data_IF_840927256020
#
_entry.id   IF_840927256020
#
_cell.length_a   1.000
_cell.length_b   1.000
_cell.length_c   1.000
_cell.angle_alpha   90.00
_cell.angle_beta   90.00
_cell.angle_gamma   90.00
#
_symmetry.space_group_name_H-M   'P 1'
#
loop_
_entity.id
_entity.type
_entity.pdbx_description
1 polymer ?
#
# COMPACT_ATOMS: atom_id res chain seq x y z
N UNK A 1 -89.24 1.37 -22.22
CA UNK A 1 -89.59 2.58 -21.93
C UNK A 1 -88.37 3.24 -21.72
N UNK A 2 -88.00 4.46 -22.13
CA UNK A 2 -87.20 5.55 -21.85
C UNK A 2 -86.34 5.41 -19.85
N UNK A 3 -84.71 5.50 -20.32
CA UNK A 3 -84.30 6.47 -19.58
C UNK A 3 -82.64 6.64 -19.50
N UNK A 4 -81.85 6.59 -20.69
CA UNK A 4 -81.00 8.21 -20.81
C UNK A 4 -79.80 8.18 -19.86
N UNK A 5 -78.96 8.13 -20.71
CA UNK A 5 -77.47 8.35 -21.18
C UNK A 5 -77.09 9.45 -19.84
N UNK A 6 -75.56 8.93 -18.80
CA UNK A 6 -74.51 9.75 -19.07
C UNK A 6 -73.01 9.44 -18.82
N UNK A 7 -72.69 9.93 -19.78
CA UNK A 7 -71.38 9.77 -19.91
C UNK A 7 -70.64 10.85 -18.75
N UNK A 8 -69.28 10.20 -18.41
CA UNK A 8 -68.31 10.60 -17.55
C UNK A 8 -66.70 10.62 -18.61
N UNK A 9 -66.73 11.35 -19.22
CA UNK A 9 -65.20 10.64 -19.56
C UNK A 9 -64.10 11.00 -18.49
N UNK A 10 -63.64 10.45 -17.67
CA UNK A 10 -62.66 10.91 -16.64
C UNK A 10 -60.99 10.52 -17.64
N UNK A 11 -60.49 11.58 -18.62
CA UNK A 11 -59.30 11.77 -19.45
C UNK A 11 -57.90 11.60 -18.00
N UNK A 12 -57.87 10.26 -17.92
CA UNK A 12 -56.22 9.88 -17.77
C UNK A 12 -55.13 10.66 -18.48
N UNK A 13 -54.62 11.88 -18.51
CA UNK A 13 -53.44 12.16 -18.93
C UNK A 13 -52.55 11.29 -18.32
N UNK A 14 -52.04 10.32 -19.26
CA UNK A 14 -50.97 9.22 -18.59
C UNK A 14 -50.01 10.45 -19.52
N UNK A 15 -49.13 11.10 -18.60
CA UNK A 15 -47.72 11.49 -18.37
C UNK A 15 -46.80 10.51 -18.30
N UNK A 16 -46.65 9.80 -19.78
CA UNK A 16 -45.27 9.56 -19.58
C UNK A 16 -44.25 10.20 -19.28
N UNK A 17 -44.09 9.97 -18.30
CA UNK A 17 -41.87 10.60 -17.73
C UNK A 17 -41.61 9.73 -17.99
N UNK A 18 -40.58 9.79 -18.98
CA UNK A 18 -39.85 9.06 -19.73
C UNK A 18 -38.59 9.46 -18.34
N UNK A 19 -38.52 8.15 -16.99
CA UNK A 19 -37.35 8.07 -16.40
C UNK A 19 -36.30 8.00 -17.13
N UNK A 20 -35.64 9.08 -17.40
CA UNK A 20 -34.44 9.06 -18.18
C UNK A 20 -33.73 8.11 -17.19
N UNK A 21 -33.20 6.90 -17.68
CA UNK A 21 -32.36 6.06 -16.84
C UNK A 21 -30.85 6.65 -16.81
N UNK A 22 -30.46 7.86 -15.69
CA UNK A 22 -29.40 7.73 -15.08
C UNK A 22 -29.09 6.61 -14.64
N UNK A 23 -28.50 6.08 -15.17
CA UNK A 23 -27.53 4.81 -14.47
C UNK A 23 -26.36 5.45 -13.55
N UNK A 24 -26.79 5.72 -12.78
CA UNK A 24 -26.11 6.19 -11.36
C UNK A 24 -25.33 4.41 -11.17
N UNK A 25 -23.93 4.75 -11.56
CA UNK A 25 -22.88 3.88 -11.60
C UNK A 25 -22.38 3.88 -9.91
N UNK A 26 -22.88 2.54 -9.49
CA UNK A 26 -22.81 2.15 -7.88
C UNK A 26 -21.34 2.43 -7.54
N UNK A 27 -20.63 3.80 -6.96
CA UNK A 27 -18.93 3.75 -6.25
C UNK A 27 -19.04 2.64 -5.44
N UNK A 28 -18.24 1.89 -6.24
CA UNK A 28 -17.33 0.79 -5.07
C UNK A 28 -16.58 1.61 -3.83
N UNK A 29 -16.57 0.66 -2.92
CA UNK A 29 -15.87 1.31 -1.54
C UNK A 29 -14.59 0.36 -1.71
N UNK A 30 -13.38 1.03 -1.73
CA UNK A 30 -12.16 -0.09 -1.87
C UNK A 30 -10.90 1.12 -0.86
N UNK A 31 -10.39 0.05 -0.55
CA UNK A 31 -9.21 0.30 0.58
C UNK A 31 -7.84 0.07 -0.15
N UNK A 32 -7.10 1.48 0.27
CA UNK A 32 -6.07 1.86 -0.79
C UNK A 32 -4.97 1.80 -0.11
N UNK A 33 -3.36 2.20 -0.87
CA UNK A 33 -2.58 3.28 -0.19
C UNK A 33 -2.41 4.38 -0.88
N UNK A 34 -2.63 5.43 -0.29
CA UNK A 34 -2.42 6.56 -1.38
C UNK A 34 -1.03 7.15 -1.29
N UNK A 35 -0.52 7.41 -2.68
CA UNK A 35 1.32 8.35 -2.42
C UNK A 35 1.63 7.98 -1.61
N UNK A 36 1.84 6.32 -1.50
CA UNK A 36 2.97 5.70 -1.12
C UNK A 36 4.19 5.24 -1.98
N UNK A 37 3.75 5.42 -3.34
CA UNK A 37 4.73 5.28 -4.28
C UNK A 37 5.37 6.56 -5.30
N UNK A 38 5.98 7.15 -5.48
CA UNK A 38 6.11 8.52 -6.14
C UNK A 38 6.86 7.81 -7.32
N UNK A 39 6.10 8.92 -8.14
CA UNK A 39 6.60 8.13 -10.19
C UNK A 39 7.32 8.69 -10.81
N UNK A 40 7.99 8.42 -11.76
CA UNK A 40 9.23 9.79 -12.72
C UNK A 40 8.95 8.84 -13.93
N UNK A 41 8.67 9.61 -14.85
CA UNK A 41 8.74 9.66 -16.31
C UNK A 41 9.34 10.20 -16.44
N UNK A 42 10.49 9.35 -17.63
CA UNK A 42 11.79 10.06 -18.37
C UNK A 42 12.72 11.21 -17.67
N UNK A 43 12.95 11.17 -16.37
CA UNK A 43 13.54 11.84 -15.18
C UNK A 43 12.57 12.88 -14.56
N UNK A 44 11.27 12.88 -15.12
CA UNK A 44 10.48 13.77 -14.69
C UNK A 44 9.64 13.27 -13.46
N UNK A 45 9.87 13.17 -12.26
CA UNK A 45 9.28 13.26 -11.33
C UNK A 45 7.37 13.79 -11.59
N UNK A 46 6.51 12.69 -11.46
CA UNK A 46 4.94 13.40 -11.67
C UNK A 46 4.26 14.02 -10.19
N UNK A 47 3.85 14.76 -10.39
CA UNK A 47 2.99 15.70 -9.17
C UNK A 47 1.22 14.93 -9.95
N UNK A 48 0.96 14.09 -9.14
CA UNK A 48 -0.39 13.42 -9.31
C UNK A 48 -0.67 12.55 -8.36
N UNK A 49 -1.52 12.50 -7.69
CA UNK A 49 -1.94 10.83 -6.93
C UNK A 49 -1.72 9.35 -7.24
N UNK A 50 -0.92 8.71 -6.90
CA UNK A 50 -0.68 7.23 -6.79
C UNK A 50 -1.67 6.52 -5.94
N UNK A 51 -2.20 5.11 -6.29
CA UNK A 51 -3.27 4.41 -5.65
C UNK A 51 -2.50 2.97 -5.68
N UNK A 52 -1.95 2.69 -4.66
CA UNK A 52 -1.67 0.95 -4.47
C UNK A 52 -2.90 0.61 -4.47
N UNK A 53 -3.52 -0.22 -4.96
CA UNK A 53 -4.68 -1.25 -4.93
C UNK A 53 -4.58 -2.55 -5.35
N UNK A 54 -4.65 -4.04 -4.51
CA UNK A 54 -4.14 -4.90 -4.78
C UNK A 54 -3.57 -5.51 -5.36
N UNK A 55 -1.95 -4.56 -4.47
CA UNK A 55 -0.69 -4.98 -4.94
C UNK A 55 -0.56 -3.83 -6.63
N UNK A 56 -1.11 -3.80 -6.69
CA UNK A 56 -0.91 -3.02 -8.22
C UNK A 56 -0.82 -1.81 -7.65
N UNK A 57 0.06 -0.55 -8.51
CA UNK A 57 0.37 0.84 -8.69
C UNK A 57 -0.73 1.56 -10.00
N UNK A 58 -1.56 2.12 -9.20
CA UNK A 58 -2.49 2.76 -10.55
C UNK A 58 -1.52 4.65 -10.81
N UNK A 59 -1.74 5.08 -11.88
CA UNK A 59 -1.53 6.35 -11.95
C UNK A 59 -2.50 6.99 -12.94
N UNK A 60 -2.29 8.17 -12.99
CA UNK A 60 -3.09 9.28 -13.97
C UNK A 60 -2.30 8.91 -15.23
N UNK A 61 -3.47 8.41 -16.29
CA UNK A 61 -2.99 8.44 -17.24
C UNK A 61 -3.42 9.74 -18.28
N UNK A 62 -3.56 10.51 -17.85
CA UNK A 62 -3.04 11.83 -18.37
C UNK A 62 -1.88 12.82 -17.72
N UNK A 63 -1.32 12.30 -16.78
CA UNK A 63 -0.20 12.86 -16.24
C UNK A 63 0.74 11.91 -16.91
N UNK A 64 0.80 10.70 -17.28
CA UNK A 64 1.59 9.90 -17.80
C UNK A 64 1.71 10.47 -19.39
N UNK A 65 0.44 11.13 -19.99
CA UNK A 65 0.88 11.49 -20.93
C UNK A 65 0.72 13.06 -21.20
N UNK A 66 0.55 13.78 -20.26
CA UNK A 66 1.27 15.45 -19.95
C UNK A 66 2.68 15.32 -20.11
N UNK A 67 3.34 14.35 -19.24
CA UNK A 67 5.18 13.96 -19.08
C UNK A 67 5.41 13.66 -20.14
N UNK A 68 4.96 12.68 -21.42
CA UNK A 68 5.45 12.08 -22.13
C UNK A 68 5.39 13.45 -23.46
N UNK A 69 4.64 13.87 -23.14
CA UNK A 69 3.88 14.89 -24.34
C UNK A 69 3.26 14.95 -25.39
N UNK A 70 2.23 13.34 -25.17
CA UNK A 70 1.14 13.03 -25.74
C UNK A 70 0.16 13.58 -25.74
N UNK A 71 -0.81 13.37 -26.73
CA UNK A 71 -2.16 14.00 -26.63
C UNK A 71 -2.72 13.16 -26.04
N UNK A 72 -4.40 13.39 -25.10
CA UNK A 72 -4.85 12.43 -24.58
C UNK A 72 -6.22 13.33 -24.71
N UNK A 73 -7.42 12.74 -25.09
CA UNK A 73 -8.67 12.70 -25.49
C UNK A 73 -9.57 11.86 -24.85
N UNK A 74 -10.70 12.33 -24.59
CA UNK A 74 -11.93 11.40 -24.21
C UNK A 74 -13.53 11.59 -24.85
N UNK A 75 -13.63 9.98 -25.19
CA UNK A 75 -14.68 10.17 -25.89
C UNK A 75 -16.05 9.60 -25.16
N UNK A 76 -16.71 10.35 -24.86
CA UNK A 76 -17.79 10.39 -24.09
C UNK A 76 -18.85 9.33 -24.33
N UNK A 77 -19.33 9.03 -25.59
CA UNK A 77 -20.12 8.17 -26.24
C UNK A 77 -19.40 6.59 -25.74
N UNK A 78 -18.63 6.66 -25.66
CA UNK A 78 -18.02 5.01 -25.65
C UNK A 78 -16.85 4.97 -24.24
N UNK A 79 -17.01 6.03 -23.69
CA UNK A 79 -16.41 6.21 -22.28
C UNK A 79 -14.78 5.93 -22.59
N UNK A 80 -13.99 6.67 -23.56
CA UNK A 80 -12.44 5.40 -23.75
C UNK A 80 -12.03 7.17 -23.96
N UNK A 81 -10.50 6.84 -23.23
CA UNK A 81 -9.89 7.67 -22.93
C UNK A 81 -8.57 7.04 -24.18
N UNK A 82 -7.99 8.44 -25.27
CA UNK A 82 -7.30 7.72 -25.71
C UNK A 82 -5.75 8.72 -25.59
N UNK A 83 -4.73 8.21 -25.69
CA UNK A 83 -3.45 8.57 -25.39
C UNK A 83 -2.56 8.01 -26.51
N UNK A 84 -2.16 9.25 -27.50
CA UNK A 84 -1.16 9.61 -28.40
C UNK A 84 -1.98 9.35 -29.80
N UNK A 85 -1.44 8.06 -31.02
CA UNK A 85 -2.41 8.12 -32.11
C UNK A 85 -3.47 7.43 -31.85
N UNK A 86 -4.67 7.65 -32.06
CA UNK A 86 -6.16 7.62 -32.30
C UNK A 86 -6.56 6.05 -33.21
N UNK A 87 -5.66 5.71 -33.77
CA UNK A 87 -5.92 4.73 -34.98
C UNK A 87 -7.10 4.37 -35.65
N UNK A 88 -8.16 3.16 -35.84
CA UNK A 88 -9.30 3.74 -36.56
C UNK A 88 -10.77 4.30 -36.27
N UNK A 89 -10.49 4.93 -35.29
CA UNK A 89 -11.52 5.66 -34.91
C UNK A 89 -11.81 7.26 -35.70
N UNK A 90 -10.27 7.79 -35.95
CA UNK A 90 -10.07 8.87 -36.95
C UNK A 90 -10.74 9.28 -38.20
N UNK A 91 -11.70 8.39 -38.69
CA UNK A 91 -12.30 8.54 -39.86
C UNK A 91 -13.62 8.51 -39.98
N UNK A 92 -14.23 8.30 -39.25
CA UNK A 92 -15.53 8.38 -38.92
C UNK A 92 -16.44 8.99 -38.17
N UNK A 93 -15.98 9.44 -37.12
CA UNK A 93 -16.70 9.87 -35.99
C UNK A 93 -16.37 12.08 -36.28
N UNK A 94 -18.22 12.37 -35.70
CA UNK A 94 -17.80 13.75 -35.95
C UNK A 94 -17.20 14.30 -34.39
N UNK A 95 -17.40 13.77 -33.47
CA UNK A 95 -16.79 14.08 -32.10
C UNK A 95 -14.75 13.76 -32.14
N UNK A 96 -14.39 13.26 -32.88
CA UNK A 96 -13.08 12.77 -33.08
C UNK A 96 -12.85 13.75 -34.15
N UNK A 97 -13.51 14.56 -35.09
CA UNK A 97 -12.77 15.29 -36.03
C UNK A 97 -12.28 16.76 -34.97
N UNK A 98 -13.11 16.66 -34.35
CA UNK A 98 -12.13 18.30 -33.60
C UNK A 98 -11.16 18.01 -33.00
N UNK A 99 -11.34 16.86 -32.56
CA UNK A 99 -10.02 16.63 -31.55
C UNK A 99 -8.76 17.34 -31.72
N UNK A 100 -7.69 17.81 -30.86
CA UNK A 100 -6.65 18.03 -30.92
C UNK A 100 -5.15 16.62 -30.87
N UNK A 101 -5.20 16.60 -31.69
CA UNK A 101 -4.33 15.21 -31.87
C UNK A 101 -2.56 15.60 -31.74
N UNK A 102 -2.08 16.86 -31.80
CA UNK A 102 -0.82 16.73 -31.67
C UNK A 102 -0.69 17.47 -30.35
N UNK A 103 -1.62 18.52 -30.04
CA UNK A 103 -1.52 19.18 -28.85
C UNK A 103 -1.10 18.13 -27.21
N UNK A 104 -0.16 18.30 -26.29
CA UNK A 104 0.30 17.47 -25.59
C UNK A 104 -0.69 17.57 -24.66
N UNK A 105 -1.47 16.32 -23.58
CA UNK A 105 -2.11 16.62 -22.43
C UNK A 105 -2.30 17.69 -21.63
N UNK A 106 -2.58 17.87 -20.64
CA UNK A 106 -2.61 18.59 -19.58
C UNK A 106 -2.74 17.76 -18.50
N UNK A 107 -1.96 18.11 -17.28
CA UNK A 107 -1.96 17.42 -16.40
C UNK A 107 -3.66 17.23 -15.41
N UNK A 108 -3.73 16.25 -14.47
CA UNK A 108 -4.96 16.22 -14.01
C UNK A 108 -5.27 17.12 -13.10
N UNK A 109 -6.23 18.03 -12.72
CA UNK A 109 -6.99 18.49 -11.96
C UNK A 109 -6.94 17.91 -10.48
N UNK A 110 -6.85 16.53 -10.18
CA UNK A 110 -6.96 15.96 -8.79
C UNK A 110 -6.27 16.37 -7.44
N UNK A 111 -6.42 17.34 -6.90
CA UNK A 111 -5.76 17.57 -5.54
C UNK A 111 -4.74 16.38 -4.86
N UNK A 112 -3.63 16.34 -4.44
CA UNK A 112 -2.79 15.59 -4.43
C UNK A 112 -3.27 15.23 -2.87
N UNK A 113 -2.92 14.18 -2.43
CA UNK A 113 -3.56 13.59 -0.74
C UNK A 113 -2.04 13.53 -0.30
N UNK A 114 -2.21 13.63 1.04
CA UNK A 114 -1.03 12.69 1.61
C UNK A 114 -0.96 11.48 1.90
N UNK A 115 0.15 10.92 2.13
CA UNK A 115 0.69 9.30 2.08
C UNK A 115 -0.15 9.08 3.25
N UNK A 116 -0.88 8.05 2.92
CA UNK A 116 -1.81 7.40 4.17
C UNK A 116 -2.71 6.11 3.32
N UNK A 117 -2.97 5.58 4.76
CA UNK A 117 -4.08 4.02 3.90
C UNK A 117 -5.86 4.57 4.19
N UNK A 118 -6.39 4.37 3.17
CA UNK A 118 -7.53 4.89 2.94
C UNK A 118 -8.84 4.15 2.65
N UNK A 119 -10.20 4.58 2.72
CA UNK A 119 -11.18 4.29 1.96
C UNK A 119 -11.83 5.54 0.76
N UNK A 120 -11.70 4.64 -0.16
CA UNK A 120 -11.91 5.81 -1.22
C UNK A 120 -13.70 4.72 -1.93
N UNK A 121 -14.43 5.82 -2.70
CA UNK A 121 -15.23 5.39 -3.82
C UNK A 121 -14.84 5.65 -5.28
N UNK A 122 -14.92 4.72 -5.32
CA UNK A 122 -14.46 4.56 -6.97
C UNK A 122 -14.81 3.57 -8.01
N UNK A 123 -15.19 4.02 -9.06
CA UNK A 123 -16.01 3.51 -10.21
C UNK A 123 -14.57 2.43 -11.28
N UNK A 124 -14.75 0.55 -10.40
CA UNK A 124 -13.69 0.40 -11.32
C UNK A 124 -14.04 0.33 -12.60
N UNK A 125 -13.08 -0.08 -13.54
CA UNK A 125 -13.49 -0.05 -15.15
C UNK A 125 -14.33 0.34 -15.83
N UNK A 126 -14.66 1.40 -15.17
CA UNK A 126 -15.99 2.37 -15.93
C UNK A 126 -15.27 2.64 -17.47
N UNK A 127 -13.83 3.38 -16.87
CA UNK A 127 -13.47 3.93 -17.99
C UNK A 127 -12.53 3.13 -18.90
N UNK A 128 -12.52 3.07 -20.33
CA UNK A 128 -11.49 2.38 -21.19
C UNK A 128 -10.27 3.11 -21.31
N UNK A 129 -9.44 2.62 -21.96
CA UNK A 129 -7.81 3.20 -22.03
C UNK A 129 -7.30 2.51 -23.49
N UNK A 130 -6.97 3.61 -24.14
CA UNK A 130 -6.28 3.43 -25.97
C UNK A 130 -5.17 4.16 -25.73
N UNK A 131 -3.98 3.38 -26.18
CA UNK A 131 -2.61 3.64 -26.08
C UNK A 131 -2.29 3.84 -27.46
N UNK A 132 -1.79 4.69 -28.36
CA UNK A 132 -1.26 4.52 -30.07
C UNK A 132 -2.42 3.45 -30.64
N UNK A 133 -3.67 4.00 -30.41
CA UNK A 133 -5.06 3.20 -31.23
C UNK A 133 -5.45 2.27 -30.91
N UNK A 134 -4.32 1.47 -30.03
CA UNK A 134 -4.22 -0.62 -29.83
C UNK A 134 -5.27 -0.13 -28.22
N UNK A 135 -6.29 -1.00 -27.72
CA UNK A 135 -6.72 -1.40 -26.42
C UNK A 135 -5.71 -1.26 -25.99
N UNK A 136 -6.00 -0.96 -24.44
CA UNK A 136 -4.95 -1.21 -22.89
C UNK A 136 -5.67 -2.07 -22.42
N UNK A 137 -5.53 -3.49 -22.46
CA UNK A 137 -5.72 -4.70 -21.39
C UNK A 137 -5.05 -4.65 -19.95
N UNK A 138 -6.22 -3.50 -19.21
CA UNK A 138 -5.44 -3.38 -17.48
C UNK A 138 -6.97 -3.11 -17.63
N UNK A 139 -7.23 -3.44 -15.68
CA UNK A 139 -8.38 -2.47 -15.36
C UNK A 139 -7.99 -0.87 -14.84
N UNK A 140 -8.76 -0.34 -14.63
CA UNK A 140 -8.85 1.18 -14.66
C UNK A 140 -9.71 1.64 -13.31
N UNK A 141 -9.31 2.74 -12.96
CA UNK A 141 -9.99 3.17 -11.56
C UNK A 141 -10.35 4.87 -12.00
N UNK A 142 -11.50 4.81 -11.55
CA UNK A 142 -12.16 6.23 -12.03
C UNK A 142 -12.26 6.81 -10.57
N UNK A 143 -11.37 8.17 -10.09
CA UNK A 143 -11.17 8.42 -9.20
C UNK A 143 -11.22 9.68 -8.93
N UNK A 144 -12.10 11.15 -8.42
CA UNK A 144 -12.02 12.37 -8.42
C UNK A 144 -12.38 12.84 -9.76
N UNK A 145 -12.69 12.05 -11.08
CA UNK A 145 -12.68 12.71 -11.88
C UNK A 145 -11.36 12.48 -12.76
N UNK A 146 -10.45 11.75 -12.25
CA UNK A 146 -9.22 11.17 -13.14
C UNK A 146 -9.10 9.74 -13.31
N UNK A 147 -9.01 9.44 -14.51
CA UNK A 147 -8.58 7.83 -14.88
C UNK A 147 -7.26 7.38 -14.37
N UNK A 148 -7.73 6.44 -13.48
CA UNK A 148 -6.05 5.66 -12.98
C UNK A 148 -5.68 4.25 -13.62
N UNK A 149 -4.74 3.92 -13.96
CA UNK A 149 -4.50 2.56 -14.96
C UNK A 149 -3.04 2.25 -14.04
N UNK A 150 -3.03 0.71 -14.11
CA UNK A 150 -1.97 0.33 -13.97
C UNK A 150 -0.50 1.01 -14.60
N UNK A 151 -0.10 1.47 -13.81
CA UNK A 151 1.70 1.50 -13.73
C UNK A 151 2.10 0.88 -15.37
N UNK A 152 2.34 -0.64 -15.00
CA UNK A 152 3.16 -1.30 -15.65
C UNK A 152 2.84 -1.41 -16.79
N UNK A 153 1.03 -1.60 -17.00
CA UNK A 153 0.45 -2.06 -18.77
C UNK A 153 0.56 -0.77 -19.25
N UNK A 154 0.55 0.26 -18.74
CA UNK A 154 0.68 1.95 -19.64
C UNK A 154 1.82 2.20 -19.57
N UNK A 155 3.09 1.21 -19.09
CA UNK A 155 5.00 1.64 -19.41
C UNK A 155 5.06 0.26 -20.81
N UNK A 156 4.33 -0.48 -20.08
CA UNK A 156 4.63 -1.72 -21.62
C UNK A 156 4.05 -1.08 -22.89
N UNK A 157 2.26 -1.00 -22.87
CA UNK A 157 2.08 -0.43 -23.94
C UNK A 157 2.82 0.61 -24.62
N UNK A 158 3.59 1.67 -24.13
CA UNK A 158 4.04 2.35 -24.73
C UNK A 158 5.38 1.82 -25.32
N UNK A 159 5.98 0.69 -24.69
CA UNK A 159 7.48 0.17 -25.21
C UNK A 159 8.56 0.71 -23.89
N UNK A 160 8.44 1.31 -22.77
CA UNK A 160 8.99 2.12 -21.84
C UNK A 160 9.22 0.66 -20.76
N UNK A 161 10.82 0.77 -20.34
CA UNK A 161 11.18 -0.03 -19.21
C UNK A 161 10.68 0.46 -17.80
N UNK A 162 10.45 -0.39 -16.73
CA UNK A 162 10.13 0.18 -15.50
C UNK A 162 11.21 -0.63 -14.62
N UNK A 163 11.54 0.39 -13.91
CA UNK A 163 12.08 -0.31 -12.51
C UNK A 163 11.32 0.41 -11.43
N UNK A 164 12.17 -0.03 -9.99
CA UNK A 164 11.73 0.28 -9.27
C UNK A 164 12.99 0.70 -7.91
N UNK A 165 13.63 1.62 -7.29
CA UNK A 165 13.90 1.99 -6.78
C UNK A 165 13.19 2.21 -5.25
N UNK A 166 13.19 0.92 -4.37
CA UNK A 166 12.82 0.61 -3.18
C UNK A 166 13.66 1.80 -2.15
N UNK A 167 14.58 2.56 -2.19
CA UNK A 167 14.97 3.34 -1.31
C UNK A 167 14.40 4.74 -1.52
N UNK A 168 13.94 5.14 -2.15
CA UNK A 168 13.26 6.35 -2.77
C UNK A 168 11.89 6.20 -2.54
N UNK A 169 11.11 5.38 -2.81
CA UNK A 169 10.12 4.96 -2.82
C UNK A 169 9.50 5.24 -4.54
N UNK A 170 10.59 5.26 -5.21
CA UNK A 170 10.33 6.02 -7.07
C UNK A 170 10.22 4.73 -7.88
N UNK A 171 9.27 4.52 -8.61
CA UNK A 171 8.95 3.59 -9.70
C UNK A 171 9.26 4.54 -10.64
N UNK A 172 10.20 4.10 -11.76
CA UNK A 172 10.69 5.17 -12.86
C UNK A 172 9.90 4.48 -14.16
N UNK A 173 9.62 5.20 -14.74
CA UNK A 173 8.78 4.46 -16.48
C UNK A 173 9.85 5.04 -17.41
N UNK A 174 10.31 4.88 -18.37
CA UNK A 174 11.31 4.70 -19.78
C UNK A 174 12.72 5.22 -18.98
N UNK A 175 13.45 6.36 -19.83
CA UNK A 175 14.74 6.46 -19.74
C UNK A 175 14.38 7.59 -18.52
N UNK A 176 14.92 6.67 -17.37
CA UNK A 176 15.59 7.38 -16.45
C UNK A 176 17.33 7.43 -16.34
N UNK A 177 18.11 8.41 -16.19
CA UNK A 177 19.91 8.01 -16.04
C UNK A 177 19.41 6.92 -14.96
N UNK A 178 19.94 5.92 -15.17
CA UNK A 178 20.01 5.33 -14.19
C UNK A 178 21.06 5.89 -12.78
N UNK A 179 20.23 6.59 -12.10
CA UNK A 179 20.72 6.49 -10.05
C UNK A 179 20.95 5.25 -9.44
N UNK A 180 22.32 4.55 -10.46
CA UNK A 180 23.39 4.37 -9.37
C UNK A 180 23.57 5.60 -8.60
N UNK A 181 23.53 5.50 -7.41
CA UNK A 181 23.71 6.96 -6.86
C UNK A 181 25.06 6.73 -7.02
N UNK A 182 25.32 7.62 -7.09
CA UNK A 182 27.12 7.94 -7.78
C UNK A 182 27.35 8.73 -5.86
N UNK A 183 27.69 8.33 -5.43
CA UNK A 183 27.85 8.64 -3.71
C UNK A 183 28.09 10.07 -3.33
N UNK A 184 27.92 10.64 -4.14
CA UNK A 184 28.48 12.25 -3.96
C UNK A 184 27.60 13.12 -3.54
N UNK A 185 26.08 13.22 -3.95
CA UNK A 185 25.17 13.92 -3.75
C UNK A 185 24.14 13.68 -2.69
N UNK A 186 23.83 12.57 -2.00
CA UNK A 186 23.59 12.72 -0.62
C UNK A 186 24.69 12.05 0.25
N UNK A 187 25.56 12.49 0.92
CA UNK A 187 26.57 11.68 1.77
C UNK A 187 25.31 12.00 3.00
N UNK A 188 24.67 10.36 3.12
CA UNK A 188 23.54 10.10 4.40
C UNK A 188 24.40 10.30 5.64
N UNK A 189 23.29 10.93 6.50
CA UNK A 189 23.96 11.07 7.59
C UNK A 189 24.10 9.79 8.49
N UNK A 190 24.39 8.38 7.91
CA UNK A 190 23.92 7.36 8.33
C UNK A 190 25.61 6.94 8.70
N UNK A 191 26.32 6.63 9.85
CA UNK A 191 27.72 6.21 10.15
C UNK A 191 27.28 5.47 11.00
N UNK A 192 28.31 4.11 11.22
CA UNK A 192 28.43 3.29 12.08
C UNK A 192 29.42 3.17 13.23
N UNK A 193 29.20 2.36 14.47
CA UNK A 193 30.19 2.76 15.56
C UNK A 193 30.10 1.07 15.97
N UNK A 194 31.13 0.69 17.00
CA UNK A 194 31.13 -0.51 17.26
C UNK A 194 29.94 -0.26 18.77
N UNK A 195 29.18 -2.16 18.51
CA UNK A 195 28.26 -2.37 19.49
C UNK A 195 29.20 -2.39 21.22
N UNK A 196 28.46 -2.14 22.22
CA UNK A 196 28.86 -2.88 23.66
C UNK A 196 27.81 -3.71 23.86
N UNK A 197 28.48 -3.90 25.07
CA UNK A 197 27.37 -5.07 25.98
C UNK A 197 27.43 -6.31 25.49
N UNK A 198 26.18 -6.72 25.61
CA UNK A 198 25.71 -8.04 24.59
C UNK A 198 25.58 -8.46 23.12
N UNK A 199 26.03 -6.85 22.73
CA UNK A 199 26.15 -7.07 21.08
C UNK A 199 27.45 -6.99 20.73
N UNK A 200 28.81 -6.92 22.06
CA UNK A 200 30.11 -6.56 21.20
C UNK A 200 30.61 -7.52 20.27
N UNK A 201 31.34 -6.54 19.29
CA UNK A 201 31.54 -7.22 17.75
C UNK A 201 30.91 -7.17 16.89
N UNK A 202 29.71 -6.25 16.74
CA UNK A 202 28.64 -6.16 15.82
C UNK A 202 28.94 -4.57 15.94
N UNK A 203 28.30 -3.96 14.88
CA UNK A 203 28.21 -2.12 14.63
C UNK A 203 26.72 -1.70 14.69
N UNK A 204 26.95 -1.06 15.34
CA UNK A 204 25.08 0.13 15.23
C UNK A 204 25.21 1.00 14.48
N UNK A 205 24.09 0.99 13.73
CA UNK A 205 23.68 1.86 12.84
C UNK A 205 23.29 3.08 13.49
N UNK A 206 24.34 4.52 13.04
CA UNK A 206 23.67 5.52 13.67
C UNK A 206 23.26 6.74 12.61
N UNK A 207 22.69 8.01 13.23
CA UNK A 207 21.94 9.16 12.22
C UNK A 207 20.81 8.64 11.72
N UNK A 208 20.18 7.71 11.93
CA UNK A 208 18.82 7.18 11.09
C UNK A 208 17.58 8.21 12.11
N UNK A 209 16.75 8.55 11.95
CA UNK A 209 15.57 9.33 12.46
C UNK A 209 14.84 8.24 13.43
N UNK A 210 15.11 7.30 13.69
CA UNK A 210 14.60 5.88 14.31
C UNK A 210 15.03 5.86 15.68
N UNK A 211 16.24 6.81 16.39
CA UNK A 211 17.08 6.05 16.45
C UNK A 211 16.77 6.54 18.60
N UNK A 212 15.48 7.02 18.53
CA UNK A 212 14.92 7.27 20.02
C UNK A 212 14.16 5.97 19.97
N UNK A 213 13.57 4.79 18.95
CA UNK A 213 12.75 4.11 18.83
C UNK A 213 13.44 2.53 19.19
N UNK A 214 14.47 2.81 17.60
CA UNK A 214 15.03 1.79 17.89
C UNK A 214 17.07 1.31 17.59
N UNK A 215 17.47 0.37 18.00
CA UNK A 215 19.07 0.58 17.50
C UNK A 215 18.83 -0.92 16.87
N UNK A 216 19.50 -0.56 15.34
CA UNK A 216 19.97 -1.37 14.60
C UNK A 216 21.46 -1.75 14.89
N UNK A 217 21.51 -3.19 15.03
CA UNK A 217 23.06 -3.78 15.31
C UNK A 217 22.73 -4.89 13.81
N UNK A 218 24.55 -4.56 13.30
CA UNK A 218 24.61 -4.99 12.35
C UNK A 218 26.26 -5.92 12.54
N UNK A 219 26.36 -7.28 11.20
CA UNK A 219 27.67 -7.34 11.22
C UNK A 219 27.74 -8.04 9.56
N UNK A 220 28.76 -7.10 8.35
CA UNK A 220 28.53 -7.54 7.33
C UNK A 220 29.12 -9.21 6.91
N UNK A 221 28.54 -9.46 6.03
CA UNK A 221 29.70 -10.80 5.78
C UNK A 221 29.81 -11.09 4.10
N UNK A 222 31.03 -10.32 4.19
CA UNK A 222 31.90 -10.01 3.21
C UNK A 222 31.48 -8.66 2.38
N UNK A 223 31.17 -8.31 1.15
CA UNK A 223 30.29 -7.77 0.40
C UNK A 223 29.20 -7.74 0.25
N UNK A 224 28.93 -9.37 0.31
CA UNK A 224 27.40 -9.85 -0.12
C UNK A 224 26.25 -9.96 0.48
N UNK A 225 26.65 -9.72 1.77
CA UNK A 225 25.41 -9.99 2.64
C UNK A 225 25.77 -9.33 3.45
N UNK A 226 24.57 -9.06 4.98
CA UNK A 226 24.85 -8.85 6.32
C UNK A 226 23.96 -9.43 6.82
N UNK A 227 24.08 -9.84 8.52
CA UNK A 227 23.05 -9.95 9.30
C UNK A 227 22.28 -8.29 10.07
N UNK A 228 21.09 -8.25 10.33
CA UNK A 228 20.54 -7.30 11.12
C UNK A 228 19.82 -7.86 12.21
N UNK A 229 20.08 -6.84 13.03
CA UNK A 229 19.42 -6.89 14.77
C UNK A 229 18.81 -5.68 15.35
N UNK A 230 17.39 -5.90 15.73
CA UNK A 230 16.59 -4.56 15.53
C UNK A 230 16.65 -4.78 17.26
N UNK A 231 17.26 -4.23 18.24
CA UNK A 231 16.36 -3.82 19.87
C UNK A 231 15.56 -2.61 19.68
N UNK A 232 14.32 -3.32 20.35
CA UNK A 232 13.45 -1.95 20.77
C UNK A 232 13.95 -0.90 22.10
N UNK A 233 13.92 -0.08 22.34
CA UNK A 233 14.68 1.32 23.02
C UNK A 233 14.02 2.71 23.55
N UNK A 234 12.59 1.98 23.21
CA UNK A 234 11.95 3.14 23.70
C UNK A 234 11.25 3.76 25.13
N UNK A 235 11.01 4.79 25.23
CA UNK A 235 10.90 4.65 26.97
C UNK A 235 9.24 3.90 27.32
N UNK A 236 9.40 2.47 27.70
CA UNK A 236 8.26 2.62 28.05
C UNK A 236 8.45 1.54 29.56
N UNK A 237 7.35 1.42 30.72
CA UNK A 237 8.06 0.88 31.80
C UNK A 237 7.41 -0.39 31.12
N UNK A 238 7.78 -1.51 31.43
CA UNK A 238 7.60 -3.12 31.21
C UNK A 238 6.88 -3.47 32.38
N UNK A 239 7.04 -2.86 33.59
CA UNK A 239 5.82 -3.51 34.28
C UNK A 239 4.89 -3.11 34.37
N UNK A 240 4.79 -1.68 34.00
CA UNK A 240 3.36 -1.07 33.82
C UNK A 240 2.06 -2.19 33.56
N UNK A 241 0.91 -2.23 34.82
CA UNK A 241 -0.24 -3.52 34.71
C UNK A 241 -1.02 -2.59 33.63
N UNK A 242 -1.61 -3.27 32.99
CA UNK A 242 -2.60 -2.72 31.43
C UNK A 242 -3.78 -3.67 31.81
N UNK A 243 -4.89 -2.92 32.35
CA UNK A 243 -6.14 -3.92 32.60
C UNK A 243 -6.95 -3.96 31.22
N UNK A 244 -7.12 -5.20 30.93
CA UNK A 244 -8.15 -5.35 29.81
C UNK A 244 -9.32 -6.36 29.37
N UNK A 245 -10.06 -6.85 28.68
CA UNK A 245 -11.21 -7.78 29.31
C UNK A 245 -11.06 -8.72 27.51
N UNK A 246 -10.87 -9.65 28.25
CA UNK A 246 -10.83 -11.13 27.55
C UNK A 246 -12.27 -11.23 26.60
N UNK A 247 -12.15 -12.18 25.77
CA UNK A 247 -13.11 -12.66 25.00
C UNK A 247 -14.30 -12.97 25.51
N UNK A 248 -14.20 -13.52 27.17
CA UNK A 248 -15.62 -13.96 28.19
C UNK A 248 -16.17 -12.82 28.68
N UNK A 249 -15.67 -11.39 28.74
CA UNK A 249 -16.07 -10.12 29.64
C UNK A 249 -15.08 -10.32 30.59
N UNK A 250 -13.95 -11.56 30.51
CA UNK A 250 -13.31 -11.24 32.23
C UNK A 250 -12.63 -10.35 31.90
N UNK A 251 -12.13 -9.26 33.11
CA UNK A 251 -11.67 -8.40 33.43
C UNK A 251 -9.78 -8.81 33.73
N UNK A 252 -8.58 -8.27 32.71
CA UNK A 252 -7.76 -9.43 33.05
C UNK A 252 -6.66 -8.07 33.58
N UNK A 253 -5.55 -8.05 34.46
CA UNK A 253 -4.28 -7.48 34.95
C UNK A 253 -2.87 -7.98 34.41
N UNK A 254 -2.23 -7.53 33.39
CA UNK A 254 -0.85 -8.08 33.01
C UNK A 254 0.05 -7.06 32.52
N UNK A 255 1.49 -6.98 32.88
CA UNK A 255 2.28 -6.33 32.48
C UNK A 255 2.51 -6.01 30.96
N UNK A 256 2.59 -4.81 30.47
CA UNK A 256 3.21 -4.41 29.22
C UNK A 256 4.14 -5.50 28.20
N UNK A 257 5.43 -6.01 28.95
CA UNK A 257 6.03 -6.91 28.96
C UNK A 257 5.38 -8.34 28.39
N UNK A 258 4.77 -8.60 29.27
CA UNK A 258 3.93 -10.01 28.80
C UNK A 258 2.97 -10.48 27.66
N UNK A 259 2.22 -9.01 27.34
CA UNK A 259 1.48 -8.54 26.56
C UNK A 259 2.43 -8.66 25.33
N UNK A 260 3.65 -7.99 25.20
CA UNK A 260 4.29 -7.69 24.00
C UNK A 260 4.58 -9.26 23.83
N UNK A 261 4.80 -10.00 24.77
CA UNK A 261 5.49 -11.40 24.28
C UNK A 261 4.14 -12.32 23.47
N UNK A 262 2.63 -11.59 23.80
CA UNK A 262 1.43 -12.40 23.21
C UNK A 262 1.94 -11.37 21.99
N UNK A 263 2.16 -10.17 21.36
CA UNK A 263 2.59 -9.85 20.58
C UNK A 263 2.65 -10.14 19.33
N UNK A 264 4.32 -10.76 19.75
CA UNK A 264 5.14 -11.63 19.09
C UNK A 264 5.13 -12.66 18.29
N UNK A 265 4.03 -13.94 19.01
CA UNK A 265 3.70 -14.84 18.89
C UNK A 265 2.86 -14.67 17.75
N UNK A 266 1.34 -14.33 18.08
CA UNK A 266 0.27 -13.96 17.55
C UNK A 266 0.49 -13.08 16.03
N UNK A 267 1.40 -12.06 15.84
CA UNK A 267 1.22 -10.46 15.07
C UNK A 267 1.21 -11.26 13.79
N UNK A 268 1.65 -12.99 13.57
CA UNK A 268 1.96 -13.43 12.46
C UNK A 268 0.46 -13.52 11.41
N UNK A 269 -0.40 -13.92 12.27
CA UNK A 269 -1.74 -14.54 11.70
C UNK A 269 -2.60 -13.43 11.45
N UNK A 270 -3.29 -13.19 10.34
CA UNK A 270 -4.22 -12.12 9.83
C UNK A 270 -5.33 -12.04 10.98
N UNK A 271 -6.43 -12.92 11.01
CA UNK A 271 -7.05 -12.83 11.90
C UNK A 271 -6.92 -12.22 13.35
N UNK A 272 -5.69 -13.11 14.08
CA UNK A 272 -5.18 -12.60 15.23
C UNK A 272 -4.59 -10.94 15.22
N UNK A 273 -4.32 -10.11 14.39
CA UNK A 273 -4.16 -9.11 14.28
C UNK A 273 -5.22 -8.21 14.38
N UNK A 274 -6.51 -8.43 14.07
CA UNK A 274 -7.77 -7.76 14.44
C UNK A 274 -8.26 -7.68 15.45
N UNK A 275 -7.76 -9.14 16.42
CA UNK A 275 -8.48 -9.53 17.60
C UNK A 275 -7.59 -8.31 18.61
N UNK A 276 -6.03 -8.61 18.19
CA UNK A 276 -4.97 -7.74 18.75
C UNK A 276 -5.41 -6.01 18.61
N UNK A 277 -5.58 -5.84 17.66
CA UNK A 277 -6.04 -4.23 17.91
C UNK A 277 -7.56 -3.65 18.44
N UNK A 278 -8.51 -5.23 18.18
CA UNK A 278 -10.06 -4.04 19.05
C UNK A 278 -9.70 -4.61 20.14
N UNK A 279 -8.70 -5.63 20.93
CA UNK A 279 -8.49 -5.59 21.97
C UNK A 279 -7.80 -4.94 23.22
N UNK A 280 -5.92 -4.29 22.49
CA UNK A 280 -5.35 -3.71 22.94
C UNK A 280 -5.52 -2.20 22.55
N UNK A 281 -5.58 -2.07 21.36
CA UNK A 281 -5.58 -0.66 20.99
C UNK A 281 -4.66 0.03 20.56
N UNK A 282 -4.62 1.01 20.91
CA UNK A 282 -3.09 1.81 20.93
C UNK A 282 -1.67 1.12 21.34
N UNK A 283 -1.92 0.21 22.28
CA UNK A 283 -0.75 -0.09 23.01
C UNK A 283 -0.47 -1.13 21.45
N UNK A 284 -0.92 -1.80 20.96
CA UNK A 284 -0.58 -2.83 20.06
C UNK A 284 -0.47 -1.85 18.67
N UNK A 285 -0.96 -1.19 18.50
CA UNK A 285 -0.15 -0.38 17.30
C UNK A 285 0.94 0.89 17.57
N UNK A 286 0.92 0.87 18.94
CA UNK A 286 2.52 1.61 19.17
C UNK A 286 3.34 0.51 18.79
N UNK A 287 2.92 -0.83 20.02
CA UNK A 287 4.10 -1.96 19.48
C UNK A 287 4.51 -2.47 17.83
N UNK A 288 3.38 -2.35 17.46
CA UNK A 288 3.66 -2.66 15.76
C UNK A 288 4.29 -1.72 15.05
N UNK A 289 4.91 -0.35 15.31
CA UNK A 289 4.83 0.77 14.65
C UNK A 289 6.95 0.43 14.97
N UNK A 290 7.24 -0.10 15.75
CA UNK A 290 8.74 -0.87 16.21
C UNK A 290 8.95 -1.19 14.80
N UNK A 291 8.02 -2.58 14.78
CA UNK A 291 8.31 -3.59 13.25
C UNK A 291 8.17 -2.83 12.23
N UNK A 292 7.44 -1.88 12.14
CA UNK A 292 7.37 -1.43 10.59
C UNK A 292 8.32 -0.24 9.80
N UNK A 293 9.40 -0.39 11.17
CA UNK A 293 10.51 0.52 10.96
C UNK A 293 11.37 -0.44 9.47
N UNK A 294 11.82 0.67 8.57
CA UNK A 294 12.53 0.27 7.19
C UNK A 294 14.09 -0.27 7.87
N UNK A 295 14.45 -0.56 8.95
CA UNK A 295 15.78 -1.29 9.56
C UNK A 295 16.60 -1.67 8.34
N UNK A 296 16.15 -2.73 7.85
CA UNK A 296 16.74 -3.11 6.35
C UNK A 296 17.27 -2.22 5.41
N UNK A 297 16.32 -0.97 4.94
CA UNK A 297 16.39 -0.71 3.78
C UNK A 297 17.63 0.33 4.93
N UNK A 298 17.25 1.14 5.32
CA UNK A 298 18.32 2.41 6.26
C UNK A 298 20.05 1.39 6.04
N UNK A 299 20.01 0.07 6.40
CA UNK A 299 21.44 0.04 6.78
C UNK A 299 22.01 -0.64 5.53
N UNK A 300 20.91 -1.43 4.34
CA UNK A 300 21.80 -1.11 3.21
C UNK A 300 21.79 -0.33 2.16
N UNK A 301 21.38 0.54 2.00
CA UNK A 301 21.89 2.19 2.12
C UNK A 301 22.73 2.57 2.49
N UNK A 302 23.28 2.57 3.83
CA UNK A 302 24.30 2.72 4.74
C UNK A 302 25.32 1.84 3.76
N UNK A 303 25.45 0.56 4.35
CA UNK A 303 26.20 -0.37 3.32
C UNK A 303 26.51 -0.08 2.06
N UNK A 304 25.92 0.41 0.85
CA UNK A 304 26.02 0.58 -0.75
C UNK A 304 26.93 1.74 -0.56
N UNK A 305 26.42 2.89 0.09
CA UNK A 305 27.08 4.15 0.32
C UNK A 305 28.55 4.02 0.91
N UNK A 306 28.79 3.25 2.10
CA UNK A 306 30.37 3.13 2.72
C UNK A 306 30.74 1.86 1.71
N UNK A 307 30.27 1.47 0.36
CA UNK A 307 31.27 0.37 -0.21
C UNK A 307 31.03 -0.96 0.90
N UNK A 308 30.93 -1.40 1.89
CA UNK A 308 30.81 -2.40 2.43
C UNK A 308 29.90 -3.60 1.56
N UNK A 309 28.76 -3.01 0.93
CA UNK A 309 28.06 -3.80 0.29
C UNK A 309 28.02 -3.54 -1.09
N UNK A 310 28.22 -4.96 -1.84
CA UNK A 310 28.12 -4.55 -3.47
C UNK A 310 26.81 -4.05 -4.25
N UNK A 311 26.86 -3.56 -5.26
CA UNK A 311 25.33 -3.18 -6.04
C UNK A 311 25.16 -4.39 -6.75
N UNK A 312 24.36 -5.07 -6.02
CA UNK A 312 23.74 -5.84 -7.27
C UNK A 312 23.42 -5.75 -8.30
N UNK A 313 23.92 -6.16 -9.49
CA UNK A 313 23.51 -5.59 -11.00
C UNK A 313 22.30 -6.67 -11.35
N UNK A 314 21.21 -6.21 -10.89
CA UNK A 314 19.96 -7.00 -11.14
C UNK A 314 19.89 -7.59 -12.42
N UNK A 315 20.18 -8.36 -13.35
CA UNK A 315 20.60 -9.14 -14.35
C UNK A 315 19.52 -10.31 -14.56
N UNK A 316 18.30 -10.06 -13.26
CA UNK A 316 17.20 -10.63 -13.48
C UNK A 316 15.76 -10.11 -14.93
N UNK A 317 16.59 -10.30 -15.86
CA UNK A 317 15.54 -10.66 -17.18
C UNK A 317 14.79 -11.45 -16.81
N UNK A 318 13.50 -11.21 -16.17
CA UNK A 318 12.46 -12.05 -16.18
C UNK A 318 11.81 -12.28 -17.56
N UNK A 319 12.43 -13.46 -18.24
CA UNK A 319 11.82 -13.87 -19.64
C UNK A 319 9.97 -13.71 -19.50
N UNK A 320 9.16 -13.62 -20.50
CA UNK A 320 7.84 -13.77 -20.34
C UNK A 320 7.58 -15.14 -20.09
N UNK A 321 8.67 -16.14 -20.28
CA UNK A 321 8.28 -17.85 -20.03
C UNK A 321 8.95 -17.90 -18.68
N UNK A 322 9.10 -17.33 -17.58
CA UNK A 322 9.75 -18.05 -16.21
C UNK A 322 7.92 -18.25 -15.47
N UNK A 323 7.83 -19.18 -15.91
CA UNK A 323 6.58 -20.12 -14.42
C UNK A 323 7.27 -19.98 -13.04
N UNK A 324 6.66 -19.17 -12.35
CA UNK A 324 7.06 -19.56 -10.87
C UNK A 324 6.07 -20.56 -10.86
N UNK A 325 6.75 -21.68 -10.05
CA UNK A 325 5.82 -22.37 -9.50
C UNK A 325 5.73 -22.51 -8.36
N UNK A 326 4.74 -21.42 -8.23
CA UNK A 326 3.84 -21.50 -6.42
C UNK A 326 3.29 -22.49 -6.30
N UNK A 327 3.69 -23.63 -5.45
CA UNK A 327 2.79 -24.21 -5.18
C UNK A 327 2.15 -23.98 -3.88
N UNK A 328 0.75 -24.58 -4.33
CA UNK A 328 -0.05 -23.67 -3.16
C UNK A 328 -0.08 -24.44 -1.64
N UNK A 329 0.31 -23.75 -0.82
CA UNK A 329 0.75 -24.74 0.68
C UNK A 329 -0.79 -24.03 1.13
N UNK A 330 -0.86 -25.43 1.14
CA UNK A 330 -2.40 -25.47 1.88
C UNK A 330 -2.82 -24.64 3.39
N UNK A 331 -3.33 -23.62 3.28
CA UNK A 331 -3.65 -22.89 4.62
C UNK A 331 -4.23 -23.84 5.64
N UNK A 332 -3.38 -23.74 6.14
CA UNK A 332 -3.94 -24.71 7.52
C UNK A 332 -5.08 -24.09 8.18
N UNK A 333 -6.26 -24.75 8.11
CA UNK A 333 -7.51 -24.18 8.68
C UNK A 333 -7.38 -23.61 10.41
N UNK A 334 -6.90 -22.25 10.30
CA UNK A 334 -6.60 -21.88 11.27
C UNK A 334 -8.34 -21.64 12.17
N UNK A 335 -8.34 -22.81 13.71
CA UNK A 335 -9.51 -22.98 14.41
C UNK A 335 -9.41 -21.16 15.48
N UNK A 336 -9.55 -20.23 14.74
CA UNK A 336 -9.51 -19.18 15.43
C UNK A 336 -9.86 -18.71 17.23
N UNK A 337 -10.75 -19.72 17.02
CA UNK A 337 -11.28 -20.25 18.64
C UNK A 337 -10.72 -20.70 19.96
N UNK A 338 -9.98 -21.58 19.15
CA UNK A 338 -8.81 -22.72 19.90
C UNK A 338 -7.75 -21.54 20.43
N UNK A 339 -7.52 -20.73 18.95
CA UNK A 339 -6.56 -19.50 19.62
C UNK A 339 -6.45 -19.05 20.35
N UNK A 340 -7.39 -18.56 19.63
CA UNK A 340 -8.45 -17.06 21.26
C UNK A 340 -8.15 -17.70 22.42
N UNK A 341 -8.48 -18.76 22.50
CA UNK A 341 -8.47 -19.28 24.43
C UNK A 341 -7.13 -19.84 24.14
N UNK A 342 -6.26 -19.75 23.51
CA UNK A 342 -4.83 -19.79 23.95
C UNK A 342 -3.72 -19.01 24.30
N UNK A 343 -4.41 -17.70 23.61
CA UNK A 343 -3.76 -16.21 23.87
C UNK A 343 -4.07 -15.87 25.13
N UNK A 344 -5.76 -16.36 25.51
CA UNK A 344 -6.41 -16.24 27.21
C UNK A 344 -5.73 -16.98 27.98
N UNK A 345 -5.03 -17.90 27.55
CA UNK A 345 -4.35 -18.77 28.41
C UNK A 345 -3.51 -18.65 28.85
N UNK A 346 -2.34 -18.01 27.71
CA UNK A 346 -0.71 -17.41 28.45
C UNK A 346 -1.06 -16.22 29.56
N UNK A 347 -1.59 -15.57 29.07
CA UNK A 347 -1.74 -14.83 29.96
C UNK A 347 -2.87 -14.95 31.29
N UNK A 348 -2.29 -15.54 32.17
CA UNK A 348 -2.65 -16.00 33.73
C UNK A 348 -2.24 -14.74 34.62
N UNK A 349 -3.39 -14.76 34.70
CA UNK A 349 -3.23 -13.60 36.42
C UNK A 349 -2.56 -14.03 37.49
N UNK A 350 -1.44 -13.05 37.35
CA UNK A 350 -0.21 -13.66 38.28
C UNK A 350 0.04 -12.33 39.06
N UNK A 351 -1.54 -12.05 39.91
CA UNK A 351 -1.91 -11.32 41.28
C UNK A 351 -2.09 -12.71 42.08
N UNK A 352 -1.53 -13.06 42.84
CA UNK A 352 -2.04 -13.58 44.54
C UNK A 352 -1.35 -12.35 44.96
N UNK A 353 -2.28 -11.87 45.42
CA UNK A 353 -2.43 -10.69 46.89
C UNK A 353 -1.37 -12.03 47.78
N UNK A 354 -0.43 -11.65 48.31
CA UNK A 354 0.16 -12.46 49.50
C UNK A 354 -0.37 -11.71 50.54
N UNK A 355 -1.47 -12.52 51.18
CA UNK A 355 -2.36 -12.13 52.61
C UNK A 355 -1.66 -13.30 53.14
N UNK A 356 -0.77 -13.56 54.45
CA UNK A 356 -0.16 -13.70 55.17
C UNK A 356 -0.85 -15.64 55.72
N UNK A 357 -0.44 -16.71 56.04
CA UNK A 357 -0.02 -17.28 56.87
C UNK A 357 1.38 -18.24 57.09
N UNK A 358 2.42 -18.13 57.82
CA UNK A 358 3.48 -19.00 57.62
C UNK A 358 2.18 -20.93 58.13
N UNK A 359 3.05 -21.95 57.99
CA UNK A 359 4.75 -22.03 58.72
C UNK A 359 5.09 -23.67 57.96
N UNK A 360 6.09 -23.77 57.64
CA UNK A 360 7.16 -24.89 57.62
C UNK A 360 8.37 -24.47 57.17
N UNK A 361 9.06 -24.60 58.26
CA UNK A 361 10.51 -25.08 58.79
C UNK A 361 10.52 -26.60 57.92
N UNK A 362 11.72 -27.04 57.61
CA UNK A 362 12.67 -27.71 57.91
C UNK A 362 14.04 -27.37 57.17
N UNK A 363 15.30 -27.98 58.30
CA UNK A 363 16.94 -28.39 58.12
C UNK A 363 17.46 -28.19 56.92
#
# INVERSE_FOLDING_TARGET
>A
MKSKLRIILLGTAILLTTQGNALASDLQQVKVDLNLVKINVNDILIKTNTILYEGTVYISIRDVASTLKLPANYHQKNQTVYIGQLGEISNADPEVKIWDVVTPALPSNDPISPQKVDTINVNLNEVKVKVNGKALSADTIFYNGTTYVSMRAVAESLGLPVEYDQNSSIAYIGNHKAVVPTAAEVKSKLYDVPADGKMKGWQVLKGHEYEADIKIYFQTIGKEGYSLQIEDVREYDPNQIIEWTDTKGVVKHNKVSDIYEVFKDYNRNPLLRKYLKDTFGDLYLNWLSVRAIPADQLLERYLRESGQLNTVKNNVTLTPDAVIQIEPKKEPKSDADAIRKRINSSLVDEIEPTSGNNPFVYD
#
